data_IF_654313201209
#
_entry.id   IF_654313201209
#
_cell.length_a   1.000
_cell.length_b   1.000
_cell.length_c   1.000
_cell.angle_alpha   90.00
_cell.angle_beta   90.00
_cell.angle_gamma   90.00
#
_symmetry.space_group_name_H-M   'P 1'
#
loop_
_entity.id
_entity.type
_entity.pdbx_description
1 polymer ?
#
# COMPACT_ATOMS: atom_id res chain seq x y z
N UNK A 1 -4.64 8.36 -28.98
CA UNK A 1 -4.60 9.80 -28.40
C UNK A 1 -3.95 10.27 -27.10
N UNK A 2 -2.87 9.92 -26.42
CA UNK A 2 -2.30 9.83 -24.96
C UNK A 2 -2.31 11.13 -24.52
N UNK A 3 -3.39 12.25 -23.78
CA UNK A 3 -3.28 13.36 -23.61
C UNK A 3 -2.38 13.34 -21.69
N UNK A 4 -0.85 13.59 -22.16
CA UNK A 4 -0.25 14.08 -21.35
C UNK A 4 -0.66 13.26 -19.81
N UNK A 5 -0.17 12.23 -19.64
CA UNK A 5 -0.63 11.94 -17.86
C UNK A 5 0.11 13.05 -16.97
N UNK A 6 1.31 13.11 -17.66
CA UNK A 6 2.26 14.36 -16.79
C UNK A 6 1.43 15.81 -16.52
N UNK A 7 0.74 16.84 -17.20
CA UNK A 7 -0.03 17.88 -16.68
C UNK A 7 -1.28 17.78 -15.74
N UNK A 8 -2.05 16.72 -15.73
CA UNK A 8 -3.34 16.57 -15.09
C UNK A 8 -3.03 15.84 -14.01
N UNK A 9 -2.05 15.42 -13.53
CA UNK A 9 -1.44 14.52 -12.04
C UNK A 9 -1.71 15.66 -11.24
N UNK A 10 -0.33 16.91 -11.37
CA UNK A 10 -0.45 18.02 -10.40
C UNK A 10 -1.43 18.78 -10.26
N UNK A 11 -2.50 19.14 -11.28
CA UNK A 11 -3.89 19.88 -11.21
C UNK A 11 -4.86 18.75 -10.27
N UNK A 12 -4.86 17.57 -10.75
CA UNK A 12 -5.93 16.89 -10.09
C UNK A 12 -5.69 16.42 -8.14
N UNK A 13 -4.33 16.79 -8.15
CA UNK A 13 -3.76 16.53 -6.69
C UNK A 13 -3.96 17.86 -5.95
N UNK A 14 -3.50 19.08 -6.63
CA UNK A 14 -3.93 20.62 -6.16
C UNK A 14 -5.58 21.38 -5.76
N UNK A 15 -6.54 20.05 -6.97
CA UNK A 15 -8.06 20.44 -6.44
C UNK A 15 -8.51 19.63 -5.70
N UNK A 16 -7.57 17.92 -5.38
CA UNK A 16 -8.41 17.23 -4.17
C UNK A 16 -8.12 17.74 -2.63
N UNK A 17 -6.59 19.00 -2.91
CA UNK A 17 -6.08 19.18 -1.32
C UNK A 17 -6.62 20.59 -0.97
N UNK A 18 -8.00 21.05 -1.93
CA UNK A 18 -8.72 22.15 -1.83
C UNK A 18 -9.74 21.47 -0.78
N UNK A 19 -10.18 22.63 0.68
CA UNK A 19 -11.39 22.08 1.50
C UNK A 19 -12.52 21.78 1.17
N UNK A 20 -13.38 22.32 0.21
CA UNK A 20 -14.42 22.49 -0.84
C UNK A 20 -14.69 21.23 -1.51
N UNK A 21 -13.99 20.89 -2.02
CA UNK A 21 -13.82 19.51 -2.69
C UNK A 21 -13.95 18.17 -1.64
N UNK A 22 -13.28 17.94 -0.77
CA UNK A 22 -13.27 17.31 0.28
C UNK A 22 -15.23 17.26 0.90
N UNK A 23 -15.57 18.29 1.03
CA UNK A 23 -17.07 18.50 1.30
C UNK A 23 -18.14 18.14 0.41
N UNK A 24 -17.39 18.07 -0.78
CA UNK A 24 -18.51 17.84 -2.08
C UNK A 24 -18.44 16.11 -1.93
N UNK A 25 -17.38 15.62 -2.22
CA UNK A 25 -16.96 14.28 -2.00
C UNK A 25 -17.65 13.59 -1.18
N UNK A 26 -17.36 14.07 0.18
CA UNK A 26 -17.55 13.23 1.29
C UNK A 26 -19.30 13.34 1.93
N UNK A 27 -19.81 14.28 1.54
CA UNK A 27 -21.25 14.69 1.77
C UNK A 27 -22.33 13.77 0.88
N UNK A 28 -21.79 13.55 -0.37
CA UNK A 28 -22.86 13.21 -1.64
C UNK A 28 -22.95 12.16 -1.70
N UNK A 29 -23.91 11.16 -1.76
CA UNK A 29 -24.18 9.45 -1.96
C UNK A 29 -23.47 9.14 -3.44
N UNK A 30 -23.28 10.06 -4.17
CA UNK A 30 -22.23 9.18 -5.46
C UNK A 30 -21.08 9.09 -5.54
N UNK A 31 -20.79 10.21 -4.72
CA UNK A 31 -19.33 10.60 -4.14
C UNK A 31 -18.68 8.97 -3.08
N UNK A 32 -19.25 8.90 -2.13
CA UNK A 32 -19.82 7.46 -1.47
C UNK A 32 -19.70 6.22 -1.92
N UNK A 33 -20.38 6.21 -3.05
CA UNK A 33 -20.82 5.42 -3.83
C UNK A 33 -19.58 5.27 -4.68
N UNK A 34 -18.31 6.14 -5.32
CA UNK A 34 -17.17 5.91 -5.94
C UNK A 34 -16.60 5.17 -5.04
N UNK A 35 -16.25 5.83 -3.78
CA UNK A 35 -15.17 5.29 -2.75
C UNK A 35 -15.31 4.07 -2.29
N UNK A 36 -16.56 3.87 -2.08
CA UNK A 36 -16.73 2.20 -1.72
C UNK A 36 -16.32 0.87 -2.91
N UNK A 37 -16.06 1.42 -4.15
CA UNK A 37 -14.89 0.85 -5.28
C UNK A 37 -13.81 0.44 -4.22
N UNK A 38 -12.98 1.33 -4.38
CA UNK A 38 -12.08 1.51 -3.50
C UNK A 38 -11.06 1.23 -2.16
N UNK A 39 -12.41 1.60 -1.34
CA UNK A 39 -12.24 1.28 0.24
C UNK A 39 -13.19 0.59 0.72
N UNK A 40 -13.09 -0.42 1.21
CA UNK A 40 -14.24 -1.76 2.03
C UNK A 40 -15.22 -0.97 2.81
N UNK A 41 -15.07 0.19 3.38
CA UNK A 41 -16.07 1.29 4.61
C UNK A 41 -15.34 1.76 5.25
N UNK A 42 -16.27 2.33 6.52
CA UNK A 42 -15.67 3.07 7.43
C UNK A 42 -15.12 2.35 8.56
N UNK A 43 -15.85 1.20 8.48
CA UNK A 43 -15.29 0.27 10.08
C UNK A 43 -14.86 -1.13 9.78
N UNK A 44 -14.20 -1.61 10.98
CA UNK A 44 -13.32 -2.78 10.55
C UNK A 44 -13.79 -4.02 10.18
N UNK A 45 -15.34 -4.14 10.58
CA UNK A 45 -16.69 -5.14 9.93
C UNK A 45 -16.47 -5.13 8.81
N UNK A 46 -16.85 -4.10 8.09
CA UNK A 46 -16.60 -3.66 6.95
C UNK A 46 -15.84 -4.18 6.24
N UNK A 47 -14.55 -3.61 6.68
CA UNK A 47 -12.89 -4.53 5.86
C UNK A 47 -13.04 -5.79 6.33
N UNK A 48 -13.13 -6.68 7.06
CA UNK A 48 -13.08 -7.38 7.43
C UNK A 48 -14.25 -8.59 6.64
N UNK A 49 -15.56 -7.84 6.60
CA UNK A 49 -16.35 -8.37 5.42
C UNK A 49 -16.06 -8.56 4.41
N UNK A 50 -14.89 -7.93 3.41
CA UNK A 50 -14.44 -7.15 2.17
C UNK A 50 -13.23 -8.38 2.04
N UNK A 51 -12.64 -8.69 3.39
CA UNK A 51 -11.22 -9.56 3.62
C UNK A 51 -12.00 -11.58 3.19
N UNK A 52 -12.78 -11.53 4.16
CA UNK A 52 -13.55 -12.73 3.52
C UNK A 52 -14.42 -12.95 2.45
N UNK A 53 -14.83 -11.84 1.58
CA UNK A 53 -15.30 -12.29 0.33
C UNK A 53 -14.18 -12.37 -0.71
N UNK A 54 -13.15 -11.87 -0.72
CA UNK A 54 -11.77 -12.29 -0.96
C UNK A 54 -11.02 -13.18 -0.74
N UNK A 55 -11.18 -13.80 -0.05
CA UNK A 55 -10.29 -15.30 0.61
C UNK A 55 -11.48 -16.46 0.00
N UNK A 56 -12.53 -16.00 -0.27
CA UNK A 56 -13.33 -17.17 -0.92
C UNK A 56 -12.83 -17.56 -2.24
N UNK A 57 -12.27 -16.83 -2.86
CA UNK A 57 -11.51 -16.59 -4.59
C UNK A 57 -10.24 -17.30 -4.13
N UNK A 58 -9.36 -17.80 -3.44
CA UNK A 58 -8.57 -17.64 -2.95
C UNK A 58 -7.15 -16.87 -3.20
N UNK A 59 -7.95 -15.44 -2.56
CA UNK A 59 -6.51 -14.37 -2.95
C UNK A 59 -6.56 -14.06 -0.95
N UNK A 60 -5.34 -13.61 -0.50
CA UNK A 60 -5.32 -13.57 0.42
C UNK A 60 -5.46 -11.97 0.75
N UNK A 61 -5.35 -11.58 2.14
CA UNK A 61 -5.87 -9.98 2.38
C UNK A 61 -4.84 -8.89 2.92
N UNK A 62 -4.51 -7.90 3.11
CA UNK A 62 -3.75 -7.14 3.97
C UNK A 62 -4.86 -5.59 4.22
N UNK A 63 -5.35 -5.39 5.33
CA UNK A 63 -5.85 -4.51 6.17
C UNK A 63 -4.79 -2.90 6.09
N UNK A 64 -5.58 -2.20 5.51
CA UNK A 64 -5.20 -0.86 5.60
C UNK A 64 -5.82 0.04 6.43
N UNK A 65 -5.46 0.74 7.70
CA UNK A 65 -6.26 1.66 8.28
C UNK A 65 -6.23 3.10 8.27
N UNK A 66 -6.96 3.62 7.48
CA UNK A 66 -6.60 5.08 6.85
C UNK A 66 -6.46 6.06 7.96
N UNK A 67 -4.95 6.60 7.65
CA UNK A 67 -4.51 7.74 8.07
C UNK A 67 -3.25 8.16 8.41
N UNK A 68 -2.59 8.96 8.28
CA UNK A 68 -1.35 9.90 7.66
C UNK A 68 -1.33 11.21 8.61
N UNK A 69 -0.06 11.59 9.52
CA UNK A 69 0.35 12.56 10.29
C UNK A 69 -0.26 12.93 11.01
N UNK A 70 -0.26 12.17 12.47
CA UNK A 70 -1.12 12.63 13.39
C UNK A 70 -0.11 13.81 14.12
N UNK A 71 -0.65 14.56 15.04
CA UNK A 71 0.04 15.51 15.51
C UNK A 71 -0.04 15.64 17.11
N UNK A 72 -0.86 14.59 17.56
CA UNK A 72 -0.95 14.61 18.96
C UNK A 72 -0.54 13.03 19.74
N UNK A 73 -0.01 12.45 20.76
CA UNK A 73 -0.05 11.21 21.17
C UNK A 73 -1.25 11.22 21.58
N UNK A 74 -2.48 11.55 21.53
CA UNK A 74 -3.80 11.04 21.80
C UNK A 74 -4.08 10.31 20.19
N UNK A 75 -3.88 10.69 19.09
CA UNK A 75 -4.09 10.61 17.92
C UNK A 75 -3.30 9.05 17.57
N UNK A 76 -2.12 9.36 18.18
CA UNK A 76 -1.29 8.07 17.75
C UNK A 76 -1.55 6.43 18.26
N UNK A 77 -2.18 6.82 19.66
CA UNK A 77 -2.64 6.06 20.78
C UNK A 77 -4.00 5.34 20.30
N UNK A 78 -5.09 6.25 19.63
CA UNK A 78 -6.12 5.80 18.98
C UNK A 78 -5.41 5.11 17.34
N UNK A 79 -4.53 5.27 17.10
CA UNK A 79 -4.33 4.51 15.19
C UNK A 79 -3.75 2.92 16.04
N UNK A 80 -3.05 3.04 17.02
CA UNK A 80 -2.31 1.99 17.62
C UNK A 80 -3.39 0.89 18.28
N UNK A 81 -4.63 2.12 18.84
CA UNK A 81 -5.59 0.69 19.43
C UNK A 81 -6.17 0.51 18.26
N UNK A 82 -6.57 0.73 17.13
CA UNK A 82 -7.08 0.56 16.14
C UNK A 82 -6.43 -0.76 15.17
N UNK A 83 -5.02 -0.95 14.79
CA UNK A 83 -4.47 -1.57 14.75
C UNK A 83 -4.37 -3.13 15.79
N UNK A 84 -4.32 -3.23 16.81
CA UNK A 84 -4.54 -3.78 18.08
C UNK A 84 -5.87 -4.55 18.21
N UNK A 85 -7.40 -3.76 17.50
CA UNK A 85 -8.69 -4.65 17.72
C UNK A 85 -8.72 -5.23 16.18
N UNK A 86 -7.47 -4.40 15.11
CA UNK A 86 -7.57 -5.05 13.67
C UNK A 86 -6.93 -6.81 13.88
N UNK A 87 -5.85 -6.52 14.65
CA UNK A 87 -5.16 -7.72 14.57
C UNK A 87 -5.87 -8.86 15.86
N UNK A 88 -6.40 -8.31 16.76
CA UNK A 88 -7.37 -9.15 17.64
C UNK A 88 -8.77 -9.91 16.76
N UNK A 89 -9.01 -9.09 15.97
CA UNK A 89 -10.61 -9.40 15.17
C UNK A 89 -9.80 -10.26 14.26
N UNK A 90 -8.80 -9.91 13.58
CA UNK A 90 -8.01 -11.04 11.84
C UNK A 90 -8.13 -12.47 12.66
N UNK A 91 -7.64 -12.53 14.35
CA UNK A 91 -7.23 -14.03 14.77
C UNK A 91 -8.53 -14.75 15.45
N UNK A 92 -9.85 -13.88 15.32
CA UNK A 92 -10.60 -14.73 15.61
C UNK A 92 -11.57 -15.33 14.18
N UNK A 93 -11.04 -14.79 13.23
CA UNK A 93 -11.86 -14.89 12.13
C UNK A 93 -10.65 -16.40 11.62
N UNK A 94 -10.84 -17.55 12.30
CA UNK A 94 -10.20 -18.65 11.75
C UNK A 94 -10.05 -18.81 10.38
N UNK A 95 -9.00 -19.44 9.95
CA UNK A 95 -8.21 -19.31 8.56
C UNK A 95 -8.48 -18.35 7.62
N UNK A 96 -8.64 -17.39 8.15
CA UNK A 96 -8.11 -15.82 7.17
C UNK A 96 -6.83 -15.14 7.20
N UNK A 97 -5.90 -15.94 6.11
CA UNK A 97 -4.65 -15.14 5.86
C UNK A 97 -4.91 -13.47 5.60
N UNK A 98 -4.96 -13.03 6.55
CA UNK A 98 -4.90 -11.31 6.59
C UNK A 98 -3.86 -10.40 7.11
N UNK A 99 -3.25 -9.63 6.31
CA UNK A 99 -1.56 -8.90 7.13
C UNK A 99 -2.40 -7.60 7.86
N UNK A 100 -1.67 -6.85 7.89
CA UNK A 100 -1.96 -5.37 8.15
C UNK A 100 -0.87 -4.65 7.49
N UNK A 101 -1.10 -2.92 7.00
CA UNK A 101 0.31 -2.03 6.59
C UNK A 101 -0.04 -1.02 7.76
N UNK A 102 1.03 -0.43 8.34
CA UNK A 102 0.84 0.47 8.93
C UNK A 102 1.28 1.58 8.74
N UNK A 103 1.81 3.14 8.82
CA UNK A 103 2.16 4.27 8.59
C UNK A 103 2.74 4.63 9.55
N UNK A 104 4.21 4.92 9.82
CA UNK A 104 4.86 5.62 10.95
C UNK A 104 4.04 6.87 11.37
N UNK A 105 4.03 7.68 9.93
CA UNK A 105 3.38 9.10 10.37
C UNK A 105 1.88 8.82 11.12
N UNK A 106 1.29 7.81 11.48
CA UNK A 106 0.09 7.75 11.81
C UNK A 106 0.64 6.93 13.50
N UNK A 107 1.56 6.88 13.81
CA UNK A 107 1.60 5.98 15.00
C UNK A 107 2.92 6.97 15.33
N UNK A 108 3.27 8.34 15.65
CA UNK A 108 3.74 9.05 16.07
C UNK A 108 5.87 9.55 15.66
N UNK A 109 5.84 9.35 14.31
CA UNK A 109 6.76 9.76 13.69
C UNK A 109 7.15 10.69 14.03
N UNK A 110 6.16 11.54 13.52
CA UNK A 110 6.37 13.22 13.32
C UNK A 110 6.62 13.89 14.90
N UNK A 111 6.31 13.35 15.78
CA UNK A 111 6.14 13.46 17.43
C UNK A 111 7.97 13.70 17.41
N UNK A 112 8.59 12.32 17.73
CA UNK A 112 10.03 11.33 17.35
C UNK A 112 10.02 10.16 17.60
N UNK A 113 11.08 9.22 17.13
CA UNK A 113 11.60 8.55 16.83
C UNK A 113 10.96 7.15 17.41
N UNK A 114 11.67 7.68 18.86
CA UNK A 114 10.73 6.80 20.32
C UNK A 114 9.48 6.81 20.82
N UNK A 115 8.57 7.84 20.28
CA UNK A 115 7.36 8.02 20.37
C UNK A 115 6.58 6.71 19.21
N UNK A 116 7.61 6.93 17.98
CA UNK A 116 6.68 5.86 16.93
C UNK A 116 6.81 4.27 17.37
N UNK A 117 8.18 4.02 17.80
CA UNK A 117 9.08 2.84 18.47
C UNK A 117 7.91 2.40 19.22
N UNK A 118 7.84 3.17 20.62
CA UNK A 118 6.61 2.67 21.20
C UNK A 118 5.63 2.46 21.09
N UNK A 119 4.58 3.00 20.21
CA UNK A 119 3.78 2.61 19.41
C UNK A 119 3.20 1.32 18.50
N UNK A 120 4.94 1.13 17.86
CA UNK A 120 5.11 0.42 16.27
C UNK A 120 4.97 -1.07 17.45
N UNK A 121 5.97 -1.35 18.38
CA UNK A 121 6.17 -2.63 19.23
C UNK A 121 5.09 -3.46 19.31
N UNK A 122 4.53 -2.43 20.36
CA UNK A 122 3.07 -3.46 20.92
C UNK A 122 1.76 -3.98 19.80
N UNK A 123 2.17 -3.24 18.62
CA UNK A 123 1.01 -4.22 17.00
C UNK A 123 2.20 -5.29 16.97
N UNK A 124 3.51 -4.87 16.45
CA UNK A 124 4.33 -6.09 16.16
C UNK A 124 4.00 -7.64 17.43
N UNK A 125 4.29 -6.91 18.25
CA UNK A 125 4.57 -7.97 19.69
C UNK A 125 2.89 -9.01 19.20
N UNK A 126 1.89 -7.91 19.18
CA UNK A 126 0.57 -9.11 19.16
C UNK A 126 0.34 -9.42 17.57
N UNK A 127 1.39 -8.96 16.77
CA UNK A 127 1.15 -9.88 15.61
C UNK A 127 2.13 -11.03 15.07
N UNK A 128 3.15 -10.95 16.04
CA UNK A 128 4.03 -11.66 16.52
C UNK A 128 3.54 -13.33 17.24
N UNK A 129 2.77 -12.92 18.22
CA UNK A 129 2.13 -14.30 18.94
C UNK A 129 1.24 -14.94 17.73
N UNK A 130 0.54 -14.09 16.89
CA UNK A 130 -0.66 -15.07 16.00
C UNK A 130 0.03 -14.91 14.64
N UNK A 131 1.63 -15.06 14.19
CA UNK A 131 1.80 -14.96 12.74
C UNK A 131 1.63 -13.77 11.92
N UNK A 132 0.72 -13.23 12.29
CA UNK A 132 0.29 -12.26 11.26
C UNK A 132 1.10 -11.43 10.59
N UNK A 133 1.05 -11.33 9.23
CA UNK A 133 2.24 -10.17 9.18
C UNK A 133 2.28 -8.78 8.71
N UNK A 134 3.26 -7.70 8.80
CA UNK A 134 2.76 -6.61 9.12
C UNK A 134 4.00 -5.65 8.27
N UNK A 135 3.17 -5.00 7.31
CA UNK A 135 4.45 -4.20 6.60
C UNK A 135 4.20 -2.90 7.03
N UNK A 136 5.29 -2.37 6.78
CA UNK A 136 5.50 -0.31 6.72
C UNK A 136 5.42 -0.30 5.77
N UNK A 137 4.75 0.70 5.48
CA UNK A 137 4.31 1.29 4.18
C UNK A 137 5.49 2.56 4.38
N UNK A 138 5.88 2.81 2.61
CA UNK A 138 6.72 4.06 2.83
C UNK A 138 5.78 5.20 1.85
N UNK A 139 6.27 6.26 3.02
CA UNK A 139 5.86 7.55 2.84
C UNK A 139 6.64 8.30 2.18
N UNK A 140 6.09 10.00 2.09
CA UNK A 140 6.94 11.00 1.37
C UNK A 140 8.03 10.60 1.47
N UNK A 141 9.57 11.24 0.56
CA UNK A 141 10.52 11.32 0.25
C UNK A 141 11.58 11.60 1.72
N UNK A 142 10.84 12.77 2.25
CA UNK A 142 11.33 13.53 3.79
C UNK A 142 11.25 12.13 4.72
N UNK A 143 10.12 11.18 4.45
CA UNK A 143 10.01 10.08 5.71
C UNK A 143 10.90 8.94 5.10
N UNK A 144 11.69 8.61 4.46
CA UNK A 144 12.31 7.81 3.92
C UNK A 144 13.57 7.21 4.96
N UNK A 145 14.43 7.88 5.14
CA UNK A 145 15.51 7.40 6.39
C UNK A 145 14.68 7.33 7.61
N UNK A 146 13.75 8.04 8.42
CA UNK A 146 13.23 8.15 9.17
C UNK A 146 12.56 6.24 9.43
N UNK A 147 11.57 6.04 8.19
CA UNK A 147 11.23 5.03 8.10
C UNK A 147 12.15 3.79 7.90
N UNK A 148 13.05 3.81 7.27
CA UNK A 148 14.29 3.11 7.56
C UNK A 148 14.85 2.80 8.36
N UNK A 149 15.20 3.54 9.09
CA UNK A 149 15.43 3.48 11.30
C UNK A 149 14.45 3.05 11.71
N UNK A 150 13.29 3.04 11.47
CA UNK A 150 11.77 2.23 12.46
C UNK A 150 12.23 1.05 11.81
N UNK A 151 12.19 0.87 10.71
CA UNK A 151 12.60 -0.80 10.00
C UNK A 151 13.13 -1.36 10.26
N UNK A 152 14.79 -1.01 10.60
CA UNK A 152 16.12 -1.75 11.17
C UNK A 152 15.80 -1.99 12.72
N UNK A 153 15.34 -0.72 13.56
CA UNK A 153 14.88 -1.26 14.68
C UNK A 153 14.11 -2.56 15.32
N UNK A 154 12.99 -2.47 14.41
CA UNK A 154 11.86 -3.49 14.77
C UNK A 154 12.13 -4.69 14.24
N UNK A 155 12.94 -4.36 12.94
CA UNK A 155 13.42 -5.82 11.98
C UNK A 155 14.20 -6.62 13.09
N UNK A 156 15.01 -6.06 13.84
CA UNK A 156 15.82 -7.07 14.66
C UNK A 156 15.10 -7.74 15.70
N UNK A 157 14.05 -7.12 16.18
CA UNK A 157 13.43 -8.10 17.48
C UNK A 157 11.80 -8.55 16.74
N UNK A 158 11.71 -8.43 15.60
CA UNK A 158 10.29 -9.09 14.85
C UNK A 158 11.06 -9.21 13.50
N UNK A 159 11.51 -10.53 12.83
CA UNK A 159 11.80 -10.82 11.55
C UNK A 159 10.67 -10.62 10.73
N UNK A 160 9.60 -11.44 10.83
CA UNK A 160 8.53 -11.04 9.45
C UNK A 160 7.70 -9.50 9.59
N UNK A 161 8.35 -8.59 10.19
CA UNK A 161 8.28 -7.40 9.47
C UNK A 161 8.76 -6.97 8.48
N UNK A 162 8.15 -6.62 7.08
CA UNK A 162 8.50 -6.19 6.24
C UNK A 162 8.28 -4.56 5.88
N UNK A 163 9.06 -4.17 4.68
CA UNK A 163 9.15 -2.19 4.27
C UNK A 163 8.59 -2.59 2.89
N UNK A 164 8.28 -1.28 2.72
CA UNK A 164 7.73 -0.86 1.23
C UNK A 164 9.14 -0.18 0.46
N UNK A 165 9.37 -0.29 -0.50
CA UNK A 165 10.48 0.24 -1.47
C UNK A 165 9.87 0.66 -2.29
N UNK A 166 10.01 1.91 -3.07
CA UNK A 166 9.63 2.79 -3.95
C UNK A 166 10.83 2.95 -5.38
N UNK A 167 10.10 2.55 -6.13
CA UNK A 167 10.94 2.81 -7.37
C UNK A 167 11.31 3.78 -8.09
N UNK A 168 10.19 4.84 -8.29
CA UNK A 168 10.68 6.07 -8.78
C UNK A 168 11.54 7.13 -8.19
N UNK A 169 12.37 6.30 -6.52
CA UNK A 169 13.09 7.20 -6.18
C UNK A 169 14.53 6.83 -6.42
N UNK A 170 15.17 7.64 -6.99
CA UNK A 170 16.76 7.34 -7.39
C UNK A 170 17.29 6.74 -6.23
N UNK A 171 17.19 6.98 -5.20
CA UNK A 171 17.88 6.64 -3.77
C UNK A 171 17.75 5.25 -3.92
N UNK A 172 16.51 4.42 -4.17
CA UNK A 172 16.35 3.05 -3.77
C UNK A 172 17.44 1.73 -4.04
N UNK A 173 18.04 2.22 -5.65
CA UNK A 173 18.69 1.10 -5.75
C UNK A 173 20.02 1.33 -4.69
N UNK A 174 20.33 2.18 -3.61
CA UNK A 174 21.30 2.65 -2.75
C UNK A 174 20.61 1.98 -1.70
N UNK A 175 19.82 2.04 -0.92
CA UNK A 175 18.52 1.39 0.13
C UNK A 175 18.78 0.16 0.58
N UNK A 176 18.19 -0.51 -1.10
CA UNK A 176 18.10 -1.78 -1.34
C UNK A 176 19.73 -2.90 -0.79
N UNK A 177 20.72 -1.74 -1.18
CA UNK A 177 21.88 -2.72 -0.08
C UNK A 177 22.21 -2.53 1.18
N UNK A 178 21.63 -1.74 1.82
CA UNK A 178 21.40 -1.92 3.39
C UNK A 178 20.57 -2.83 4.12
N UNK A 179 19.53 -3.28 3.07
CA UNK A 179 18.14 -4.06 3.68
C UNK A 179 19.22 -5.41 4.59
N UNK A 180 18.23 -5.72 6.06
CA UNK A 180 18.93 -6.87 6.07
C UNK A 180 18.86 -8.11 5.25
N UNK A 181 19.16 -9.23 5.40
CA UNK A 181 19.20 -10.00 4.57
C UNK A 181 18.11 -11.03 5.12
N UNK A 182 17.63 -11.47 3.55
CA UNK A 182 16.10 -12.20 3.25
C UNK A 182 15.00 -11.49 3.98
N UNK A 183 15.21 -9.93 4.28
CA UNK A 183 14.19 -9.37 5.16
C UNK A 183 12.84 -9.54 3.49
N UNK A 184 11.49 -9.45 4.25
CA UNK A 184 10.24 -8.86 2.87
C UNK A 184 10.00 -7.44 2.55
N UNK A 185 10.21 -7.35 1.61
CA UNK A 185 10.11 -6.29 0.42
C UNK A 185 8.86 -5.97 0.05
N UNK A 186 8.21 -4.94 0.19
CA UNK A 186 6.96 -4.29 -0.81
C UNK A 186 7.68 -3.63 -1.85
N UNK A 187 7.81 -3.89 -2.97
CA UNK A 187 8.02 -2.99 -4.53
C UNK A 187 7.06 -2.56 -4.81
N UNK A 188 6.67 -1.25 -4.78
CA UNK A 188 5.91 0.11 -4.82
C UNK A 188 6.59 0.91 -6.48
N UNK A 189 5.63 1.46 -7.12
CA UNK A 189 6.25 2.48 -7.83
C UNK A 189 6.35 3.66 -6.75
N UNK A 190 5.42 4.00 -6.18
CA UNK A 190 5.79 4.92 -5.55
C UNK A 190 4.27 5.60 -6.03
N UNK A 191 4.12 6.68 -4.93
CA UNK A 191 2.40 7.49 -4.73
C UNK A 191 2.82 9.09 -4.55
N UNK A 192 3.74 9.42 -4.00
CA UNK A 192 3.83 10.63 -3.51
C UNK A 192 4.32 12.02 -5.12
N UNK A 193 3.84 12.97 -4.70
CA UNK A 193 4.26 14.19 -5.33
C UNK A 193 5.73 14.99 -4.82
N UNK A 194 7.09 14.19 -5.81
CA UNK A 194 8.16 14.76 -5.55
C UNK A 194 9.39 15.56 -6.53
N UNK A 195 9.83 16.18 -6.01
CA UNK A 195 11.08 16.98 -6.71
C UNK A 195 11.85 15.89 -7.80
N UNK A 196 11.43 16.85 -9.20
CA UNK A 196 12.30 15.48 -10.11
C UNK A 196 13.84 15.53 -10.26
N UNK A 197 14.20 15.87 -9.18
CA UNK A 197 15.60 15.56 -8.81
C UNK A 197 15.94 14.23 -7.95
N UNK A 198 15.29 13.99 -7.23
CA UNK A 198 15.07 12.77 -6.56
C UNK A 198 14.20 11.65 -7.28
N UNK A 199 13.46 11.87 -8.19
CA UNK A 199 12.80 11.01 -8.54
C UNK A 199 12.80 10.46 -10.12
N UNK A 200 13.05 9.91 -10.82
CA UNK A 200 12.91 9.15 -12.57
C UNK A 200 11.13 9.95 -12.98
N UNK A 201 11.43 10.39 -14.26
CA UNK A 201 9.98 11.61 -14.19
C UNK A 201 9.27 10.55 -15.41
N UNK A 202 10.13 10.03 -16.13
CA UNK A 202 9.40 9.32 -17.46
C UNK A 202 8.90 8.07 -16.88
N UNK A 203 7.52 7.27 -17.16
CA UNK A 203 7.02 6.25 -17.05
C UNK A 203 8.13 4.56 -16.98
N UNK A 204 8.92 5.08 -18.39
CA UNK A 204 9.89 4.08 -18.91
C UNK A 204 11.34 4.20 -17.71
N UNK A 205 11.48 5.09 -17.42
CA UNK A 205 12.48 5.05 -16.13
C UNK A 205 12.15 4.47 -15.12
N UNK A 206 10.96 4.83 -14.20
CA UNK A 206 10.02 3.96 -13.41
C UNK A 206 9.97 2.42 -13.50
N UNK A 207 9.22 1.95 -14.52
CA UNK A 207 9.17 0.64 -14.92
C UNK A 207 10.77 -0.09 -15.15
N UNK A 208 11.64 0.37 -15.67
CA UNK A 208 12.63 -0.17 -15.36
C UNK A 208 13.52 -0.38 -14.48
N UNK A 209 13.51 0.77 -13.75
CA UNK A 209 13.97 0.81 -11.91
C UNK A 209 13.43 -0.53 -11.05
N UNK A 210 12.04 -0.83 -10.96
CA UNK A 210 10.79 -1.43 -11.08
C UNK A 210 11.63 -2.96 -10.75
N UNK A 211 12.18 -3.32 -12.46
CA UNK A 211 12.16 -4.55 -12.72
C UNK A 211 13.47 -4.44 -12.64
N UNK A 212 14.31 -3.54 -12.31
CA UNK A 212 16.27 -3.46 -11.70
C UNK A 212 16.10 -4.04 -10.39
N UNK A 213 15.42 -3.36 -9.70
CA UNK A 213 15.68 -3.46 -8.10
C UNK A 213 15.00 -5.18 -7.83
N UNK A 214 13.50 -5.33 -8.37
CA UNK A 214 13.15 -6.57 -8.30
C UNK A 214 14.21 -7.79 -8.53
N UNK A 215 14.54 -7.53 -9.59
CA UNK A 215 16.06 -8.81 -9.94
C UNK A 215 16.72 -8.72 -9.04
N UNK A 216 17.26 -7.81 -8.29
CA UNK A 216 18.35 -7.21 -7.16
C UNK A 216 17.94 -8.12 -5.74
N UNK A 217 16.54 -8.09 -5.53
CA UNK A 217 16.51 -7.99 -4.28
C UNK A 217 15.55 -9.88 -4.28
N UNK A 218 15.58 -10.15 -5.66
CA UNK A 218 15.21 -11.82 -5.87
C UNK A 218 16.31 -12.57 -6.12
N UNK A 219 17.39 -11.74 -6.35
CA UNK A 219 19.03 -12.62 -6.21
C UNK A 219 19.27 -12.44 -5.02
N UNK A 220 19.09 -11.53 -4.28
CA UNK A 220 19.52 -11.29 -2.50
C UNK A 220 19.09 -12.37 -2.13
N UNK A 221 18.12 -12.78 -2.30
CA UNK A 221 17.54 -13.76 -1.69
C UNK A 221 16.16 -13.54 -0.48
N UNK A 222 15.43 -12.20 -0.91
CA UNK A 222 14.80 -11.41 -0.38
C UNK A 222 13.26 -11.90 -0.70
N UNK A 223 12.32 -12.10 0.21
CA UNK A 223 10.60 -12.19 0.19
C UNK A 223 10.39 -10.94 -0.52
N UNK A 224 9.54 -10.96 -1.85
CA UNK A 224 9.45 -9.64 -1.97
C UNK A 224 7.79 -9.95 -3.09
N UNK A 225 7.10 -8.46 -1.77
CA UNK A 225 5.80 -8.26 -2.11
C UNK A 225 5.60 -7.30 -3.50
N UNK A 226 5.21 -7.69 -4.63
CA UNK A 226 5.06 -6.96 -6.05
C UNK A 226 3.73 -6.46 -6.15
N UNK A 227 3.69 -5.37 -5.67
CA UNK A 227 2.87 -4.32 -5.65
C UNK A 227 2.93 -3.51 -6.59
N UNK A 228 1.98 -3.54 -7.96
CA UNK A 228 1.58 -3.16 -9.23
C UNK A 228 0.63 -3.64 -9.85
N UNK A 229 -0.11 -2.64 -10.70
CA UNK A 229 -1.32 -3.72 -11.59
C UNK A 229 -0.86 -2.92 -12.39
N UNK A 230 0.60 -2.58 -13.10
CA UNK A 230 0.89 -2.92 -14.55
C UNK A 230 0.74 -4.18 -15.21
N UNK A 231 0.69 -4.65 -15.90
CA UNK A 231 0.53 -6.32 -16.46
C UNK A 231 1.71 -6.45 -17.22
N UNK A 232 2.68 -5.46 -17.80
CA UNK A 232 3.74 -5.98 -17.99
C UNK A 232 4.70 -6.65 -17.39
N UNK A 233 4.72 -5.64 -15.82
CA UNK A 233 5.61 -5.95 -14.98
C UNK A 233 5.48 -7.17 -14.29
N UNK A 234 4.27 -7.55 -13.59
CA UNK A 234 3.56 -9.00 -13.18
C UNK A 234 3.79 -10.20 -14.09
N UNK A 235 4.26 -9.86 -15.41
CA UNK A 235 4.21 -10.59 -16.41
C UNK A 235 5.85 -10.94 -16.31
N UNK A 236 6.58 -10.02 -16.25
CA UNK A 236 8.21 -10.05 -16.27
C UNK A 236 8.36 -10.72 -15.01
N UNK A 237 7.87 -10.09 -13.77
CA UNK A 237 8.19 -11.09 -12.59
C UNK A 237 8.32 -12.68 -12.71
N UNK A 238 6.71 -12.55 -13.68
CA UNK A 238 6.47 -14.04 -13.43
C UNK A 238 7.40 -15.57 -14.06
N UNK A 239 7.59 -14.33 -15.62
CA UNK A 239 8.78 -15.33 -16.28
C UNK A 239 10.32 -15.43 -15.52
N UNK A 240 10.53 -14.24 -14.89
CA UNK A 240 11.69 -14.40 -13.85
C UNK A 240 11.56 -15.27 -12.92
N UNK A 241 10.71 -15.49 -12.20
CA UNK A 241 10.77 -16.26 -11.12
C UNK A 241 10.61 -17.72 -11.29
N UNK A 242 9.37 -18.35 -12.31
CA UNK A 242 9.04 -18.91 -13.46
C UNK A 242 10.69 -19.71 -13.85
N UNK A 243 11.25 -19.15 -14.21
CA UNK A 243 12.58 -19.83 -14.98
C UNK A 243 13.53 -20.12 -13.84
N UNK A 244 13.47 -19.11 -12.96
CA UNK A 244 14.58 -19.75 -11.70
C UNK A 244 14.15 -21.16 -11.55
N UNK A 245 13.25 -21.53 -11.15
CA UNK A 245 12.52 -23.01 -10.83
C UNK A 245 12.18 -22.88 -9.23
N UNK A 246 12.71 -21.81 -8.63
CA UNK A 246 12.50 -21.89 -6.90
C UNK A 246 11.36 -21.69 -6.16
N UNK A 247 10.80 -21.53 -7.04
CA UNK A 247 8.93 -21.76 -6.73
C UNK A 247 8.56 -20.29 -6.35
N UNK A 248 7.11 -19.86 -6.16
CA UNK A 248 6.63 -18.83 -5.27
C UNK A 248 6.50 -18.64 -3.60
N UNK A 249 7.33 -18.99 -3.30
CA UNK A 249 7.15 -19.14 -1.70
C UNK A 249 8.07 -17.90 -0.97
N UNK A 250 8.26 -16.87 -1.97
CA UNK A 250 8.96 -16.22 -1.65
C UNK A 250 8.63 -14.75 -2.45
N UNK A 251 7.39 -14.84 -3.16
CA UNK A 251 7.30 -13.92 -4.04
C UNK A 251 5.69 -13.74 -3.96
N UNK A 252 4.83 -12.72 -4.31
CA UNK A 252 3.28 -12.60 -4.37
C UNK A 252 3.28 -11.26 -5.06
N UNK A 253 2.27 -11.18 -5.70
CA UNK A 253 1.45 -10.04 -6.28
C UNK A 253 0.10 -9.55 -5.68
N UNK A 254 0.82 -8.12 -5.47
CA UNK A 254 0.21 -7.33 -4.54
C UNK A 254 -1.16 -6.11 -5.30
N UNK A 255 -2.40 -5.80 -5.10
CA UNK A 255 -2.72 -5.56 -5.77
C UNK A 255 -4.05 -4.13 -4.89
N UNK A 256 -3.98 -3.12 -5.27
CA UNK A 256 -5.29 -2.56 -4.32
C UNK A 256 -6.84 -2.99 -4.77
N UNK A 257 -7.60 -3.22 -3.61
CA UNK A 257 -8.71 -3.18 -3.66
C UNK A 257 -9.56 -2.49 -4.77
N UNK A 258 -10.39 -3.27 -5.22
CA UNK A 258 -11.30 -2.43 -6.21
C UNK A 258 -10.36 -1.93 -8.02
N UNK A 259 -9.04 -2.36 -7.88
CA UNK A 259 -8.64 -1.56 -8.64
C UNK A 259 -8.03 -3.50 -9.66
N UNK A 260 -8.25 -2.96 -10.97
CA UNK A 260 -7.44 -4.92 -11.74
C UNK A 260 -7.53 -6.40 -11.10
N UNK A 261 -9.56 -6.29 -10.69
CA UNK A 261 -10.16 -7.59 -10.07
C UNK A 261 -9.63 -8.75 -11.52
N UNK A 262 -9.57 -8.29 -12.98
CA UNK A 262 -9.49 -9.13 -13.52
C UNK A 262 -7.87 -9.31 -13.34
N UNK A 263 -7.20 -9.11 -13.14
CA UNK A 263 -5.28 -9.61 -12.81
C UNK A 263 -5.70 -9.95 -11.55
N UNK A 264 -6.37 -10.00 -10.57
CA UNK A 264 -6.48 -10.86 -9.20
C UNK A 264 -6.66 -11.77 -9.58
N UNK A 265 -7.93 -12.10 -10.17
CA UNK A 265 -8.51 -13.25 -10.33
C UNK A 265 -8.01 -14.21 -11.71
N UNK A 266 -7.56 -13.62 -12.12
CA UNK A 266 -6.66 -14.46 -13.42
C UNK A 266 -5.21 -14.79 -12.72
N UNK A 267 -4.58 -14.21 -11.96
CA UNK A 267 -3.20 -14.91 -11.36
C UNK A 267 -3.22 -16.16 -10.42
N UNK A 268 -4.43 -15.49 -9.39
CA UNK A 268 -4.75 -16.31 -7.93
C UNK A 268 -5.49 -17.69 -8.91
N UNK A 269 -6.05 -17.85 -9.84
CA UNK A 269 -6.88 -18.75 -10.88
C UNK A 269 -5.72 -19.69 -11.61
N UNK A 270 -4.45 -18.93 -11.83
CA UNK A 270 -3.58 -19.59 -12.02
C UNK A 270 -2.47 -20.40 -11.26
N UNK A 271 -2.90 -20.11 -9.70
CA UNK A 271 -2.00 -20.38 -9.04
C UNK A 271 -0.86 -19.94 -8.18
N UNK A 272 -0.65 -18.59 -8.73
CA UNK A 272 -0.05 -17.26 -8.09
C UNK A 272 -0.39 -16.87 -6.70
N UNK A 273 0.44 -16.81 -6.18
CA UNK A 273 0.08 -15.83 -4.85
C UNK A 273 -0.74 -14.61 -4.81
N UNK A 274 -1.54 -14.18 -4.70
CA UNK A 274 -1.99 -12.89 -4.44
C UNK A 274 -2.54 -12.39 -3.37
N UNK A 275 -2.09 -10.61 -3.03
CA UNK A 275 -2.73 -10.35 -2.07
C UNK A 275 -3.66 -9.12 -2.22
N UNK A 276 -4.28 -8.61 -1.67
CA UNK A 276 -5.19 -7.51 -1.98
C UNK A 276 -5.00 -6.30 -0.67
N UNK A 277 -4.88 -5.47 -0.97
CA UNK A 277 -4.55 -4.76 -0.14
C UNK A 277 -5.74 -3.72 -0.15
N UNK A 278 -6.36 -3.63 1.11
CA UNK A 278 -8.12 -2.83 1.37
C UNK A 278 -7.42 -1.80 2.40
N UNK A 279 -8.09 -0.70 1.73
CA UNK A 279 -8.20 0.51 2.73
C UNK A 279 -9.70 0.48 3.78
N UNK A 280 -9.68 0.80 5.05
CA UNK A 280 -10.94 1.18 5.76
C UNK A 280 -10.61 2.35 6.46
N UNK A 281 -11.68 3.00 7.04
CA UNK A 281 -11.74 3.80 8.27
C UNK A 281 -12.37 5.19 7.23
N UNK A 282 -11.79 6.19 8.50
CA UNK A 282 -12.65 7.52 8.06
C UNK A 282 -12.34 8.25 7.04
N UNK A 283 -11.15 8.13 7.31
CA UNK A 283 -9.93 9.36 6.38
C UNK A 283 -9.81 8.80 4.85
N UNK A 284 -10.73 8.10 4.26
CA UNK A 284 -10.73 7.91 3.09
C UNK A 284 -10.69 8.98 2.43
N UNK A 285 -10.36 10.03 2.35
CA UNK A 285 -10.59 10.81 1.32
C UNK A 285 -9.15 11.28 0.64
N UNK A 286 -7.93 11.74 1.53
CA UNK A 286 -6.64 11.82 0.91
C UNK A 286 -6.49 10.65 0.23
N UNK A 287 -6.47 9.27 0.69
CA UNK A 287 -6.80 7.93 0.06
C UNK A 287 -7.01 8.11 -1.43
N UNK A 288 -8.57 8.32 -1.57
CA UNK A 288 -9.04 8.44 -3.05
C UNK A 288 -8.99 9.32 -3.70
N UNK A 289 -8.39 10.57 -3.78
CA UNK A 289 -8.08 11.63 -4.16
C UNK A 289 -6.29 11.09 -5.03
N UNK A 290 -5.65 10.35 -4.52
CA UNK A 290 -4.75 9.48 -4.96
C UNK A 290 -4.69 8.74 -5.93
N UNK A 291 -5.68 7.89 -5.53
CA UNK A 291 -6.50 6.80 -6.38
C UNK A 291 -6.61 7.36 -7.66
N UNK A 292 -7.65 8.63 -7.70
CA UNK A 292 -8.26 9.19 -8.82
C UNK A 292 -6.98 9.70 -9.61
N UNK A 293 -6.22 10.49 -9.05
CA UNK A 293 -4.62 11.42 -10.06
C UNK A 293 -3.91 10.10 -10.86
N UNK A 294 -4.10 8.95 -10.27
CA UNK A 294 -3.47 7.81 -10.92
C UNK A 294 -3.77 7.22 -12.24
N UNK A 295 -4.89 7.29 -12.77
CA UNK A 295 -5.63 7.17 -13.79
C UNK A 295 -6.17 8.30 -14.36
N UNK A 296 -6.14 8.98 -15.65
CA UNK A 296 -7.09 10.07 -16.15
C UNK A 296 -8.24 9.57 -16.77
N UNK A 297 -8.76 8.00 -16.94
CA UNK A 297 -10.06 7.63 -17.06
C UNK A 297 -10.90 7.17 -15.63
N UNK A 298 -10.57 7.27 -14.84
CA UNK A 298 -11.14 7.20 -13.56
C UNK A 298 -11.77 8.69 -13.11
N UNK A 299 -10.88 9.39 -13.36
CA UNK A 299 -11.33 11.19 -13.38
C UNK A 299 -12.61 11.54 -13.85
N UNK A 300 -12.20 10.54 -15.87
CA UNK A 300 -13.43 11.32 -16.37
C UNK A 300 -14.56 10.32 -15.95
N UNK A 301 -14.64 8.86 -15.86
CA UNK A 301 -15.53 8.60 -14.94
C UNK A 301 -16.37 8.93 -13.81
N UNK A 302 -15.66 9.85 -12.86
CA UNK A 302 -16.05 10.95 -11.81
C UNK A 302 -16.75 11.92 -12.40
N UNK A 303 -16.29 12.95 -13.52
CA UNK A 303 -16.56 13.68 -14.30
C UNK A 303 -18.68 13.65 -14.72
N UNK A 304 -17.92 12.42 -15.36
CA UNK A 304 -19.31 12.19 -16.22
C UNK A 304 -20.46 11.43 -15.06
N UNK A 305 -20.20 10.97 -14.18
CA UNK A 305 -21.62 10.86 -12.90
C UNK A 305 -21.82 12.18 -12.43
N UNK A 306 -20.94 13.26 -12.12
CA UNK A 306 -21.24 14.30 -11.84
C UNK A 306 -22.39 15.25 -12.72
N UNK A 307 -21.56 15.07 -13.91
CA UNK A 307 -22.13 16.11 -15.20
C UNK A 307 -23.64 15.09 -15.40
N UNK A 308 -24.31 14.00 -14.95
CA UNK A 308 -25.54 13.31 -15.57
C UNK A 308 -26.52 13.70 -14.33
N UNK A 309 -26.18 14.74 -13.18
CA UNK A 309 -26.46 15.05 -12.63
C UNK A 309 -27.69 16.50 -12.34
N UNK A 310 -27.37 16.51 -13.87
CA UNK A 310 -28.44 18.17 -13.98
C UNK A 310 -29.34 17.74 -15.13
#
# INVERSE_FOLDING_TARGET
MSFSTSVLRPLILQIAEHPWSRRIVTATRPGRAVASRFVAGESLEEAMRVAAMIDRRRITSMLDFLGENVRTEEQAEKARAAYLEALATIDRAEDLDCAISLKPTQLGLDMSFEACLSHVEPILDAAKARGTAVMIDMESVGYVDPTLRVFHEAHARYPKVGIALQSYLRRTERDVQHLPPGCRVRLVKGAYLEPPEVVFTTKGEVDASFARLFTTLFARGHSIDVATHDPRLLEGVRRRVDAAGEGWSRVEFQMLYGVRRDLQSRFAGQGYPVRVYIPYGTEWYPYLTRRLAERPANVWFFLSNLLRTR
#
